data_IF_797778054753
#
_entry.id   IF_797778054753
#
_cell.length_a   1.000
_cell.length_b   1.000
_cell.length_c   1.000
_cell.angle_alpha   90.00
_cell.angle_beta   90.00
_cell.angle_gamma   90.00
#
_symmetry.space_group_name_H-M   'P 1'
#
loop_
_entity.id
_entity.type
_entity.pdbx_description
1 polymer ?
#
# COMPACT_ATOMS: atom_id res chain seq x y z
N UNK A 1 4.22 -35.88 1.03
CA UNK A 1 3.93 -34.03 0.65
C UNK A 1 2.77 -33.67 1.61
N UNK A 2 3.36 -32.27 2.05
CA UNK A 2 3.66 -31.60 3.14
C UNK A 2 2.39 -30.01 2.57
N UNK A 3 1.10 -30.62 3.00
CA UNK A 3 0.20 -29.42 2.76
C UNK A 3 0.59 -28.17 3.67
N UNK A 4 1.36 -27.60 2.69
CA UNK A 4 1.12 -26.11 3.55
C UNK A 4 0.66 -25.55 3.73
N UNK A 5 0.20 -25.57 5.50
CA UNK A 5 -1.19 -24.82 6.32
C UNK A 5 -0.62 -23.19 6.11
N UNK A 6 -1.28 -23.01 4.69
CA UNK A 6 -1.84 -21.26 4.79
C UNK A 6 -2.56 -20.71 5.96
N UNK A 7 -1.66 -20.06 7.01
CA UNK A 7 -2.25 -19.11 7.96
C UNK A 7 -3.20 -18.18 7.64
N UNK A 8 -4.36 -18.72 7.76
CA UNK A 8 -5.48 -17.98 7.10
C UNK A 8 -5.44 -16.37 7.81
N UNK A 9 -4.94 -16.91 8.94
CA UNK A 9 -4.47 -15.38 10.32
C UNK A 9 -3.72 -14.49 9.13
N UNK A 10 -3.28 -14.74 8.68
CA UNK A 10 -1.48 -14.08 8.00
C UNK A 10 -2.25 -13.30 6.23
N UNK A 11 -3.36 -13.87 5.77
CA UNK A 11 -3.79 -13.84 4.61
C UNK A 11 -5.07 -12.90 4.72
N UNK A 12 -5.99 -13.02 5.82
CA UNK A 12 -6.55 -12.24 6.65
C UNK A 12 -6.35 -10.66 6.87
N UNK A 13 -5.10 -10.59 7.64
CA UNK A 13 -4.38 -9.72 7.86
C UNK A 13 -3.55 -8.69 6.40
N UNK A 14 -3.55 -9.22 5.44
CA UNK A 14 -3.05 -8.71 4.49
C UNK A 14 -4.29 -8.54 3.54
N UNK A 15 -5.16 -9.31 3.47
CA UNK A 15 -6.59 -8.63 2.74
C UNK A 15 -7.27 -7.10 3.29
N UNK A 16 -7.56 -7.16 4.73
CA UNK A 16 -7.56 -6.14 5.44
C UNK A 16 -6.65 -4.91 5.22
N UNK A 17 -5.09 -5.02 5.44
CA UNK A 17 -4.60 -3.79 4.43
C UNK A 17 -4.59 -3.19 3.42
N UNK A 18 -4.81 -4.16 2.33
CA UNK A 18 -5.18 -4.10 0.99
C UNK A 18 -6.31 -3.39 0.97
N UNK A 19 -7.55 -4.00 1.59
CA UNK A 19 -8.87 -3.00 1.17
C UNK A 19 -9.51 -1.86 1.60
N UNK A 20 -8.10 -1.12 3.19
CA UNK A 20 -8.52 -0.02 3.78
C UNK A 20 -7.56 0.69 2.73
N UNK A 21 -5.95 0.06 2.51
CA UNK A 21 -5.26 1.23 1.10
C UNK A 21 -6.06 1.36 0.11
N UNK A 22 -6.61 0.47 -0.31
CA UNK A 22 -7.78 0.71 -1.49
C UNK A 22 -8.36 1.80 -1.40
N UNK A 23 -9.45 1.50 -0.24
CA UNK A 23 -10.47 2.46 0.39
C UNK A 23 -10.19 3.66 0.17
N UNK A 24 -8.58 4.04 0.76
CA UNK A 24 -8.20 5.14 1.07
C UNK A 24 -7.87 5.70 -0.01
N UNK A 25 -7.53 4.99 -0.80
CA UNK A 25 -6.64 5.76 -2.33
C UNK A 25 -7.41 7.16 -2.69
N UNK A 26 -8.61 6.97 -2.90
CA UNK A 26 -9.49 8.50 -3.38
C UNK A 26 -9.31 9.40 -2.44
N UNK A 27 -9.27 9.34 -1.55
CA UNK A 27 -9.07 10.62 0.00
C UNK A 27 -8.12 10.73 -0.25
N UNK A 28 -6.92 10.22 -0.59
CA UNK A 28 -5.62 10.20 -0.72
C UNK A 28 -5.80 11.68 -2.05
N UNK A 29 -6.15 11.12 -3.13
CA UNK A 29 -5.97 11.20 -4.21
C UNK A 29 -6.76 12.94 -3.97
N UNK A 30 -7.44 13.02 -3.56
CA UNK A 30 -8.92 14.11 -3.07
C UNK A 30 -8.07 15.25 -2.47
N UNK A 31 -7.52 15.06 -1.52
CA UNK A 31 -6.49 15.77 -0.77
C UNK A 31 -5.10 16.19 -1.07
N UNK A 32 -4.68 15.18 -1.91
CA UNK A 32 -3.23 15.95 -2.79
C UNK A 32 -4.09 16.89 -3.57
N UNK A 33 -4.82 16.80 -4.53
CA UNK A 33 -5.27 17.18 -5.29
C UNK A 33 -5.54 19.07 -4.32
N UNK A 34 -6.03 19.33 -3.79
CA UNK A 34 -6.82 20.47 -2.90
C UNK A 34 -5.75 21.20 -2.27
N UNK A 35 -4.10 20.57 -1.47
CA UNK A 35 -3.29 20.81 -1.28
C UNK A 35 -2.39 21.46 -2.35
N UNK A 36 -2.21 20.85 -3.71
CA UNK A 36 -1.68 20.73 -4.99
C UNK A 36 -2.21 22.62 -5.29
N UNK A 37 -3.65 22.46 -5.32
CA UNK A 37 -4.15 23.72 -5.92
C UNK A 37 -3.66 25.12 -5.22
N UNK A 38 -3.27 25.18 -3.99
CA UNK A 38 -2.33 26.15 -3.38
C UNK A 38 -1.33 26.16 -3.11
N UNK A 39 -0.46 25.18 -4.50
CA UNK A 39 1.18 25.84 -4.19
C UNK A 39 1.62 25.85 -5.94
N UNK A 40 2.48 26.05 -5.74
CA UNK A 40 3.37 26.19 -6.88
C UNK A 40 4.90 25.88 -6.79
N UNK A 41 5.54 25.64 -7.87
CA UNK A 41 6.85 25.07 -8.49
C UNK A 41 7.10 23.87 -7.52
N UNK A 42 8.43 23.85 -7.22
CA UNK A 42 8.89 22.73 -6.29
C UNK A 42 8.15 21.93 -5.57
N UNK A 43 7.31 22.75 -4.54
CA UNK A 43 6.18 22.52 -3.88
C UNK A 43 5.35 21.40 -4.26
N UNK A 44 4.80 22.23 -5.32
CA UNK A 44 3.55 21.47 -5.66
C UNK A 44 3.92 20.29 -6.42
N UNK A 45 5.22 20.06 -6.82
CA UNK A 45 5.46 18.70 -7.82
C UNK A 45 5.72 17.58 -6.49
N UNK A 46 6.55 17.88 -5.42
CA UNK A 46 6.72 16.97 -4.23
C UNK A 46 5.20 16.69 -3.76
N UNK A 47 4.10 17.17 -3.77
CA UNK A 47 2.66 16.87 -3.40
C UNK A 47 1.99 16.30 -4.03
N UNK A 48 2.23 16.47 -5.92
CA UNK A 48 1.95 15.58 -6.60
C UNK A 48 2.63 14.11 -6.77
N UNK A 49 3.81 13.93 -5.96
CA UNK A 49 4.02 12.58 -5.88
C UNK A 49 3.84 11.76 -4.86
N UNK A 50 2.86 12.62 -3.68
CA UNK A 50 2.44 11.62 -2.78
C UNK A 50 1.49 10.15 -2.86
N UNK A 51 0.45 10.53 -4.07
CA UNK A 51 -0.20 9.50 -4.65
C UNK A 51 0.53 8.22 -4.64
N UNK A 52 1.58 8.51 -5.63
CA UNK A 52 2.57 7.73 -6.47
C UNK A 52 3.37 6.46 -4.90
N UNK A 53 4.20 7.35 -4.46
CA UNK A 53 4.78 6.83 -2.60
C UNK A 53 3.57 6.36 -1.97
N UNK A 54 2.31 6.56 -1.29
CA UNK A 54 1.31 5.57 -1.06
C UNK A 54 1.29 4.45 -2.06
N UNK A 55 1.28 4.13 -2.97
CA UNK A 55 0.79 3.12 -3.60
C UNK A 55 1.92 2.19 -3.91
N UNK A 56 3.37 2.84 -3.74
CA UNK A 56 4.26 2.12 -3.53
C UNK A 56 4.70 1.44 -2.10
N UNK A 57 4.20 2.22 -1.36
CA UNK A 57 4.11 1.89 0.36
C UNK A 57 2.99 0.61 0.47
N UNK A 58 1.84 0.12 -0.54
CA UNK A 58 0.92 -0.52 -0.11
C UNK A 58 1.88 -1.81 -0.78
N UNK A 59 2.34 -1.49 -1.90
CA UNK A 59 2.88 -2.66 -3.11
C UNK A 59 3.68 -3.33 -2.50
N UNK A 60 4.77 -2.46 -1.67
CA UNK A 60 6.06 -2.87 -0.66
C UNK A 60 5.75 -3.74 0.09
N UNK A 61 4.06 -3.34 1.03
CA UNK A 61 4.00 -4.43 2.42
C UNK A 61 3.36 -6.10 1.46
N UNK A 62 2.56 -5.99 0.49
CA UNK A 62 2.43 -7.37 0.02
C UNK A 62 3.41 -7.60 -0.38
N UNK A 63 4.40 -6.90 -0.83
CA UNK A 63 5.79 -8.32 -1.32
C UNK A 63 6.58 -8.22 -0.06
N UNK A 64 6.10 -7.48 0.98
CA UNK A 64 7.27 -7.74 2.39
C UNK A 64 6.39 -9.29 2.52
N UNK A 65 4.83 -9.21 3.13
CA UNK A 65 4.31 -10.37 3.23
C UNK A 65 4.65 -11.06 2.36
N UNK A 66 4.38 -11.58 1.26
CA UNK A 66 4.69 -12.34 0.16
C UNK A 66 6.04 -13.14 0.69
N UNK A 67 7.73 -12.32 0.36
CA UNK A 67 8.25 -13.03 0.43
C UNK A 67 8.94 -13.43 1.98
N UNK A 68 8.45 -12.77 3.31
CA UNK A 68 8.06 -13.56 4.61
C UNK A 68 7.14 -14.99 4.50
N UNK A 69 5.98 -15.18 3.42
CA UNK A 69 5.42 -16.53 3.67
C UNK A 69 5.94 -17.27 3.19
N UNK A 70 7.22 -16.56 1.85
CA UNK A 70 7.84 -17.81 0.90
C UNK A 70 9.11 -18.55 1.85
N UNK A 71 9.88 -17.45 2.79
CA UNK A 71 10.69 -18.16 3.26
C UNK A 71 10.45 -18.88 4.31
N UNK A 72 8.83 -18.49 5.61
CA UNK A 72 8.52 -19.82 6.11
C UNK A 72 8.34 -21.11 5.94
N UNK A 73 8.12 -21.20 4.36
CA UNK A 73 8.20 -22.20 4.43
C UNK A 73 9.44 -23.12 3.78
N UNK A 74 10.56 -22.66 3.80
CA UNK A 74 11.81 -23.62 3.38
C UNK A 74 12.49 -23.94 4.55
#
# INVERSE_FOLDING_TARGET
MAEGNINVRSIVGVLVVLIVGLSVTPIVIDTVSAASASLTGAAQTMVNLIPLFYVIAILLAVIYWAVGTAKEKK
#
